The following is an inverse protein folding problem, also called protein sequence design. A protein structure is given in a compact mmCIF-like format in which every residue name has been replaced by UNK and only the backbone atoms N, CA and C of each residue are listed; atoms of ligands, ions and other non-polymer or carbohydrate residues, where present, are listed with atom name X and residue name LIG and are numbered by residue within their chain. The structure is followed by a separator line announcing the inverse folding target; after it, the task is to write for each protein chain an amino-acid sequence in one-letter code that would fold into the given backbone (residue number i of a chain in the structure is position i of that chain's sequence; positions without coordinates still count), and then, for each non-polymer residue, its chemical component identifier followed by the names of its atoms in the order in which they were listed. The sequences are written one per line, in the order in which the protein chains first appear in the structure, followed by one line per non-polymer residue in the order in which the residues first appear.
data_IF_851438809566
#
_entry.id   IF_851438809566
#
_cell.length_a   1.000
_cell.length_b   1.000
_cell.length_c   1.000
_cell.angle_alpha   90.00
_cell.angle_beta   90.00
_cell.angle_gamma   90.00
#
_symmetry.space_group_name_H-M   'P 1'
#
loop_
_entity.id
_entity.type
_entity.pdbx_description
1 polymer ?
#
# COMPACT_ATOMS: atom_id res chain seq x y z
N UNK A 1 -7.22 27.10 -4.08
CA UNK A 1 -6.06 25.64 -4.43
C UNK A 1 -6.18 25.59 -5.67
N UNK A 2 -4.83 25.33 -6.22
CA UNK A 2 -4.08 25.10 -7.61
C UNK A 2 -5.21 24.00 -8.48
N UNK A 3 -5.86 23.88 -9.26
CA UNK A 3 -6.26 22.97 -9.88
C UNK A 3 -5.50 21.67 -10.96
N UNK A 4 -4.20 21.99 -10.88
CA UNK A 4 -3.45 20.93 -11.58
C UNK A 4 -2.82 19.74 -10.25
N UNK A 5 -2.69 19.97 -8.82
CA UNK A 5 -2.19 19.05 -7.76
C UNK A 5 -3.85 18.87 -7.14
N UNK A 6 -3.36 17.34 -7.06
CA UNK A 6 -4.57 16.69 -6.14
C UNK A 6 -4.15 16.59 -4.32
N UNK A 7 -4.61 16.74 -3.41
CA UNK A 7 -4.62 16.88 -2.38
C UNK A 7 -3.39 16.52 -1.90
N UNK A 8 -2.99 14.68 -2.15
CA UNK A 8 -1.82 14.09 -1.66
C UNK A 8 -0.99 14.03 -2.41
N UNK A 9 0.42 13.96 -1.64
CA UNK A 9 1.19 14.55 -2.20
C UNK A 9 2.94 13.05 -1.97
N UNK A 10 2.22 12.84 -1.03
CA UNK A 10 2.90 11.39 0.29
C UNK A 10 1.99 10.28 0.92
N UNK A 11 2.03 9.49 0.82
CA UNK A 11 1.71 8.65 1.89
C UNK A 11 2.42 7.50 2.87
N UNK A 12 2.29 7.46 4.11
CA UNK A 12 3.00 6.19 4.68
C UNK A 12 2.05 5.47 5.63
N UNK A 13 2.39 4.22 5.30
CA UNK A 13 2.01 3.27 5.86
C UNK A 13 2.75 2.32 7.00
N UNK A 14 2.01 2.45 8.17
CA UNK A 14 2.77 2.40 9.47
C UNK A 14 3.07 0.37 9.25
N UNK A 15 4.03 0.32 10.08
CA UNK A 15 4.69 -1.30 10.31
C UNK A 15 5.11 -1.48 11.19
N UNK A 16 4.96 -2.64 11.65
CA UNK A 16 5.75 -3.14 12.76
C UNK A 16 7.16 -4.00 12.44
N UNK A 17 7.13 -4.89 11.38
CA UNK A 17 8.27 -5.13 10.95
C UNK A 17 8.52 -4.93 9.34
N UNK A 18 9.85 -3.93 9.13
CA UNK A 18 9.93 -3.67 7.95
C UNK A 18 10.20 -4.69 6.63
N UNK A 19 10.76 -5.62 7.02
CA UNK A 19 11.35 -6.56 6.43
C UNK A 19 10.24 -8.03 5.99
N UNK A 20 9.22 -7.93 6.97
CA UNK A 20 7.86 -8.43 6.76
C UNK A 20 7.64 -7.86 5.07
N UNK A 21 7.10 -6.77 5.87
CA UNK A 21 5.69 -5.69 5.51
C UNK A 21 6.69 -5.47 3.72
N UNK A 22 7.90 -5.15 4.14
CA UNK A 22 8.62 -5.28 2.37
C UNK A 22 8.19 -6.39 1.81
N UNK A 23 8.84 -7.44 2.14
CA UNK A 23 8.57 -8.47 1.13
C UNK A 23 6.91 -9.25 1.24
N UNK A 24 6.07 -8.62 1.50
CA UNK A 24 4.72 -8.87 1.57
C UNK A 24 4.34 -7.72 0.38
N UNK A 25 4.67 -6.25 0.47
CA UNK A 25 4.01 -5.74 -0.50
C UNK A 25 5.17 -5.32 -2.09
N UNK A 26 6.44 -6.21 -1.97
CA UNK A 26 7.11 -6.10 -3.20
C UNK A 26 6.17 -7.41 -4.02
N UNK A 27 5.42 -8.21 -3.64
CA UNK A 27 5.18 -9.30 -3.91
C UNK A 27 3.26 -8.90 -4.30
N UNK A 28 2.77 -8.47 -3.57
CA UNK A 28 1.17 -8.13 -3.82
C UNK A 28 1.28 -6.72 -5.13
N UNK A 29 2.02 -5.75 -5.01
CA UNK A 29 2.27 -5.01 -6.14
C UNK A 29 3.47 -5.45 -7.40
N UNK A 30 3.84 -6.34 -6.98
CA UNK A 30 5.35 -6.70 -7.95
C UNK A 30 6.07 -5.17 -8.47
N UNK A 31 6.48 -5.03 -7.26
CA UNK A 31 7.80 -3.86 -7.44
C UNK A 31 8.47 -4.01 -6.43
N UNK A 32 9.56 -3.41 -6.38
CA UNK A 32 11.07 -3.15 -5.26
C UNK A 32 10.91 -1.88 -4.68
N UNK A 33 10.83 -1.99 -3.66
CA UNK A 33 10.76 -0.68 -2.58
C UNK A 33 12.61 -0.46 -2.05
N UNK A 34 12.73 0.76 -1.92
CA UNK A 34 13.96 1.42 -2.00
C UNK A 34 13.76 1.09 -0.26
N UNK A 35 15.00 0.76 0.42
CA UNK A 35 15.08 0.79 1.61
C UNK A 35 16.05 2.04 2.04
N UNK A 36 15.50 2.46 3.05
CA UNK A 36 16.18 4.09 4.23
C UNK A 36 15.96 3.79 5.43
N UNK A 37 16.75 4.01 5.96
CA UNK A 37 17.32 4.02 7.51
C UNK A 37 17.58 5.04 7.95
N UNK A 38 17.11 6.21 8.98
CA UNK A 38 17.63 7.17 9.56
C UNK A 38 17.28 7.62 10.50
N UNK A 39 17.80 7.97 11.80
CA UNK A 39 17.13 8.68 12.85
C UNK A 39 16.39 7.74 13.62
N UNK A 40 16.10 6.27 13.54
CA UNK A 40 15.28 5.34 14.56
C UNK A 40 13.65 5.04 13.53
N UNK A 41 14.16 5.19 12.36
CA UNK A 41 13.06 5.35 11.58
C UNK A 41 13.91 3.75 10.17
N UNK A 42 12.94 3.20 9.85
CA UNK A 42 13.46 2.42 8.76
C UNK A 42 12.34 2.21 7.93
N UNK A 43 12.71 2.74 6.75
CA UNK A 43 11.58 2.55 5.92
C UNK A 43 11.83 1.99 4.65
N UNK A 44 10.69 1.59 4.09
CA UNK A 44 10.87 1.02 2.32
C UNK A 44 10.11 1.81 1.43
N UNK A 45 10.78 2.83 0.22
CA UNK A 45 9.82 3.86 -0.55
C UNK A 45 9.19 2.79 -1.27
N UNK A 46 8.27 3.15 -1.90
CA UNK A 46 7.85 2.69 -3.20
C UNK A 46 8.12 3.31 -4.34
N UNK A 47 8.04 2.52 -5.35
CA UNK A 47 8.82 3.78 -7.02
C UNK A 47 7.65 4.61 -6.49
N UNK A 48 8.66 5.74 -7.71
CA UNK A 48 7.89 6.49 -8.04
C UNK A 48 7.91 6.70 -9.90
N UNK A 49 6.82 6.97 -10.44
CA UNK A 49 6.54 7.52 -11.66
C UNK A 49 6.61 8.80 -12.10
N UNK A 50 7.59 9.30 -12.86
CA UNK A 50 7.66 10.77 -12.57
C UNK A 50 6.20 11.19 -13.12
N UNK A 51 6.15 11.03 -14.63
CA UNK A 51 4.95 11.48 -15.21
C UNK A 51 3.42 10.89 -14.86
N UNK A 52 3.78 10.01 -13.70
CA UNK A 52 2.39 9.18 -13.16
C UNK A 52 1.44 9.82 -12.62
N UNK A 53 -0.03 9.29 -12.44
CA UNK A 53 -1.09 9.57 -11.85
C UNK A 53 -0.51 9.18 -10.41
N UNK A 54 -0.88 10.00 -9.38
CA UNK A 54 -1.07 9.88 -8.26
C UNK A 54 -0.10 10.02 -6.90
N UNK A 55 0.02 9.64 -5.97
CA UNK A 55 1.57 9.92 -4.99
C UNK A 55 2.33 8.12 -5.07
N UNK A 56 3.04 8.51 -4.96
CA UNK A 56 4.28 7.41 -4.07
C UNK A 56 4.56 7.57 -2.41
N UNK A 57 4.69 6.70 -1.84
CA UNK A 57 4.83 6.96 -0.80
C UNK A 57 5.67 5.62 0.11
N UNK A 58 5.89 5.15 1.18
CA UNK A 58 6.43 4.54 2.25
C UNK A 58 5.73 3.46 2.79
N UNK A 59 6.52 2.63 2.90
CA UNK A 59 5.97 2.00 4.77
C UNK A 59 7.15 2.14 5.48
N UNK A 60 6.52 2.35 6.74
CA UNK A 60 7.42 2.69 7.72
C UNK A 60 7.43 2.42 9.35
N UNK A 61 8.48 1.70 9.92
CA UNK A 61 8.49 1.29 11.40
C UNK A 61 9.33 2.12 12.13
N UNK A 62 8.53 2.54 12.99
CA UNK A 62 9.25 3.92 13.79
C UNK A 62 8.20 3.91 15.08
N UNK A 63 9.13 4.15 16.25
CA UNK A 63 8.32 4.37 17.69
C UNK A 63 7.14 5.18 17.50
N UNK A 64 5.76 4.87 18.43
CA UNK A 64 4.88 5.82 17.84
C UNK A 64 3.99 5.56 16.61
N UNK A 65 4.33 4.72 15.30
CA UNK A 65 3.84 4.74 14.58
C UNK A 65 3.15 3.21 14.08
N UNK A 66 1.99 2.98 14.64
CA UNK A 66 1.34 1.69 14.91
C UNK A 66 0.33 1.54 13.52
N UNK A 67 0.44 -0.11 13.40
CA UNK A 67 -0.72 -0.98 12.10
C UNK A 67 -1.78 -0.57 12.54
N UNK A 68 -3.00 -0.56 12.09
CA UNK A 68 -4.07 -0.59 12.23
C UNK A 68 -5.13 -0.92 10.89
N UNK A 69 -6.41 -1.04 11.57
CA UNK A 69 -7.40 -1.10 10.67
C UNK A 69 -8.69 -0.36 10.51
N UNK A 70 -7.95 0.65 11.31
CA UNK A 70 -8.96 2.04 11.38
C UNK A 70 -8.29 3.40 11.02
N UNK A 71 -9.09 4.48 10.85
CA UNK A 71 -8.14 5.59 9.98
C UNK A 71 -8.52 5.34 8.40
N UNK A 72 -7.26 6.46 7.70
CA UNK A 72 -7.43 7.04 7.00
C UNK A 72 -7.21 5.43 5.55
N UNK A 73 -7.86 5.09 5.03
CA UNK A 73 -7.49 3.56 3.88
C UNK A 73 -7.13 4.49 2.35
N UNK A 74 -5.82 3.97 1.99
CA UNK A 74 -4.88 3.69 1.26
C UNK A 74 -4.89 3.07 -0.01
N UNK A 75 -5.41 3.40 -1.38
CA UNK A 75 -6.11 2.74 -2.64
C UNK A 75 -4.33 2.19 -3.03
N UNK A 76 -4.23 1.33 -3.65
CA UNK A 76 -3.05 1.11 -4.24
C UNK A 76 -3.59 0.16 -5.68
N UNK A 77 -2.33 0.87 -6.79
CA UNK A 77 -3.38 0.38 -8.21
C UNK A 77 -3.03 -1.03 -8.46
N UNK A 78 -3.21 -2.04 -9.20
CA UNK A 78 -2.60 -2.58 -9.65
C UNK A 78 -3.04 -3.21 -11.09
N UNK A 79 -2.78 -4.01 -11.72
CA UNK A 79 -3.19 -4.28 -13.01
C UNK A 79 -4.19 -5.30 -12.98
N UNK A 80 -4.42 -6.38 -12.00
CA UNK A 80 -4.87 -7.45 -11.83
C UNK A 80 -5.46 -7.66 -10.64
N UNK A 81 -6.52 -7.35 -9.92
CA UNK A 81 -7.27 -7.13 -8.37
C UNK A 81 -7.08 -8.57 -8.36
N UNK A 82 -7.86 -9.66 -8.59
CA UNK A 82 -7.67 -10.76 -7.98
C UNK A 82 -6.58 -11.63 -8.02
N UNK A 83 -5.81 -11.33 -8.97
CA UNK A 83 -4.01 -11.72 -8.99
C UNK A 83 -3.61 -11.53 -7.08
N UNK A 84 -3.60 -9.78 -7.13
CA UNK A 84 -3.28 -9.62 -5.90
C UNK A 84 -3.78 -10.12 -5.21
N UNK A 85 -5.13 -10.02 -4.50
CA UNK A 85 -5.88 -10.98 -3.76
C UNK A 85 -5.53 -12.34 -3.43
N UNK A 86 -5.19 -13.20 -4.62
CA UNK A 86 -4.19 -14.47 -4.31
C UNK A 86 -2.80 -14.55 -3.64
N UNK A 87 -2.14 -13.48 -3.73
CA UNK A 87 -0.84 -13.44 -3.54
C UNK A 87 -0.59 -12.82 -1.82
N UNK A 88 -1.94 -12.07 -1.62
CA UNK A 88 -2.04 -11.21 -0.39
C UNK A 88 -2.38 -12.43 0.74
N UNK A 89 -3.50 -13.33 0.28
CA UNK A 89 -3.49 -14.56 1.06
C UNK A 89 -2.60 -15.73 1.44
N UNK A 90 -1.42 -15.39 0.06
CA UNK A 90 -0.33 -17.03 -0.11
C UNK A 90 0.46 -16.05 1.29
N UNK A 91 0.43 -14.90 1.20
CA UNK A 91 1.45 -14.17 2.29
C UNK A 91 0.84 -13.81 3.91
N UNK A 92 -0.20 -14.38 4.09
CA UNK A 92 -0.60 -14.52 4.83
C UNK A 92 -1.63 -13.27 5.32
N UNK A 93 -1.86 -12.59 4.38
CA UNK A 93 -3.18 -11.53 4.50
C UNK A 93 -4.44 -11.70 4.15
N UNK A 94 -5.06 -11.25 4.64
CA UNK A 94 -6.61 -11.37 4.50
C UNK A 94 -7.68 -10.69 3.90
N UNK A 95 -8.38 -11.29 3.01
CA UNK A 95 -9.46 -10.29 2.01
C UNK A 95 -10.32 -9.91 2.93
N UNK A 96 -10.70 -8.31 2.79
CA UNK A 96 -11.53 -8.13 3.70
C UNK A 96 -12.78 -7.64 3.02
N UNK A 97 -12.48 -6.83 1.61
CA UNK A 97 -13.63 -6.97 0.41
C UNK A 97 -13.30 -7.54 -0.92
N UNK A 98 -13.96 -8.85 -1.42
CA UNK A 98 -13.41 -9.27 -2.20
C UNK A 98 -13.53 -8.25 -3.27
N UNK A 99 -13.03 -8.54 -5.01
CA UNK A 99 -13.02 -7.55 -5.79
C UNK A 99 -14.57 -7.32 -6.35
N UNK A 100 -14.80 -6.05 -6.23
CA UNK A 100 -16.43 -5.58 -6.59
C UNK A 100 -15.88 -4.44 -7.85
N UNK A 101 -16.75 -4.95 -8.61
CA UNK A 101 -16.87 -3.28 -10.32
C UNK A 101 -17.59 -2.38 -9.82
N UNK A 102 -17.23 -1.64 -10.23
CA UNK A 102 -17.81 -0.51 -10.44
C UNK A 102 -17.45 0.49 -11.83
N UNK A 103 -17.94 1.69 -11.75
CA UNK A 103 -17.51 3.09 -13.05
C UNK A 103 -16.22 3.44 -13.53
N UNK A 104 -15.92 2.94 -12.22
CA UNK A 104 -14.26 3.77 -12.53
C UNK A 104 -13.14 2.39 -12.70
N UNK A 105 -13.38 0.52 -12.11
CA UNK A 105 -12.76 -0.15 -12.74
C UNK A 105 -13.63 -0.62 -11.33
N UNK A 106 -12.45 -1.79 -10.47
CA UNK A 106 -12.41 -2.71 -9.34
C UNK A 106 -11.68 -2.14 -8.48
N UNK A 107 -12.04 -3.10 -7.11
CA UNK A 107 -11.70 -2.70 -6.35
C UNK A 107 -11.69 -3.54 -4.86
N UNK A 108 -10.96 -3.49 -3.82
CA UNK A 108 -10.93 -4.61 -2.89
C UNK A 108 -10.08 -4.38 -1.56
N UNK A 109 -10.62 -4.69 -0.44
CA UNK A 109 -9.96 -4.40 0.51
C UNK A 109 -9.34 -5.58 0.97
N UNK A 110 -7.50 -5.43 1.99
CA UNK A 110 -7.35 -6.42 2.62
C UNK A 110 -6.72 -5.90 4.06
N UNK A 111 -6.52 -7.20 4.71
CA UNK A 111 -5.57 -6.51 6.35
C UNK A 111 -4.45 -7.45 5.34
N UNK A 112 -3.03 -6.35 5.39
CA UNK A 112 -1.74 -7.06 5.03
C UNK A 112 -1.45 -7.57 5.94
N UNK A 113 0.66 -7.44 6.13
CA UNK A 113 1.25 -8.61 7.03
C UNK A 113 1.14 -7.81 8.19
N UNK A 114 0.71 -6.28 8.48
CA UNK A 114 1.54 -6.10 9.65
C UNK A 114 -0.49 -5.81 10.35
N UNK A 115 -1.85 -5.80 9.88
CA UNK A 115 -2.61 -5.69 10.14
C UNK A 115 -3.45 -4.52 9.54
N UNK A 116 -2.92 -3.49 9.38
CA UNK A 116 -3.12 -2.68 8.48
C UNK A 116 -4.36 -2.42 7.72
N UNK A 117 -5.49 -2.41 7.17
CA UNK A 117 -6.81 -2.69 6.36
C UNK A 117 -6.08 -1.42 4.80
N UNK A 118 -5.86 -1.81 3.63
CA UNK A 118 -5.62 -1.22 2.85
C UNK A 118 -6.18 -1.55 1.50
N UNK A 119 -6.43 -0.73 0.46
CA UNK A 119 -7.31 -1.05 -0.75
C UNK A 119 -6.26 -0.93 -1.93
N UNK A 120 -7.01 -1.96 -2.94
CA UNK A 120 -6.87 -1.76 -4.05
C UNK A 120 -7.30 -1.62 -5.16
N UNK A 121 -6.87 -1.02 -6.09
CA UNK A 121 -7.68 -0.49 -7.53
C UNK A 121 -7.25 -0.93 -8.56
N UNK A 122 -7.87 -1.11 -9.44
CA UNK A 122 -7.80 -1.66 -11.26
C UNK A 122 -8.27 -0.33 -11.85
N UNK A 123 -7.36 0.33 -12.77
CA UNK A 123 -8.28 1.16 -13.72
C UNK A 123 -9.21 0.42 -15.08
#
# INVERSE_FOLDING_TARGET
MPTETNPVMWFEIPVSDIDRATAFYEKVLGVSLSPLNQGGFKMGWFPRAENGHGSSGALVQAEGRTPGKAGTLVYLVVPDVDAALTTVQELGGRVMLPRTSGDSGSIAHFKDSEGNLVALMSL
#
